data_IF_401887827567
#
_entry.id   IF_401887827567
#
_cell.length_a   1.000
_cell.length_b   1.000
_cell.length_c   1.000
_cell.angle_alpha   90.00
_cell.angle_beta   90.00
_cell.angle_gamma   90.00
#
_symmetry.space_group_name_H-M   'P 1'
#
loop_
_entity.id
_entity.type
_entity.pdbx_description
1 polymer ?
#
# COMPACT_ATOMS: atom_id res chain seq x y z
N UNK A 1 -36.20 -20.66 -3.86
CA UNK A 1 -35.81 -19.38 -3.32
C UNK A 1 -34.53 -19.53 -4.12
N UNK A 2 -34.21 -18.50 -4.76
CA UNK A 2 -32.91 -18.82 -5.72
C UNK A 2 -31.44 -18.86 -5.34
N UNK A 3 -30.31 -19.02 -5.55
CA UNK A 3 -29.22 -19.06 -4.39
C UNK A 3 -28.80 -17.97 -4.60
N UNK A 4 -28.39 -16.64 -3.64
CA UNK A 4 -27.59 -15.71 -4.34
C UNK A 4 -26.17 -16.50 -4.51
N UNK A 5 -25.86 -15.82 -6.06
CA UNK A 5 -24.69 -16.06 -6.89
C UNK A 5 -23.79 -14.90 -5.52
N UNK A 6 -23.30 -15.96 -4.72
CA UNK A 6 -21.39 -15.21 -4.35
C UNK A 6 -20.85 -14.70 -5.30
N UNK A 7 -21.16 -13.42 -6.11
CA UNK A 7 -19.88 -13.13 -7.02
C UNK A 7 -18.95 -13.55 -6.53
N UNK A 8 -17.92 -14.17 -7.13
CA UNK A 8 -16.63 -14.57 -6.98
C UNK A 8 -16.06 -13.04 -6.18
N UNK A 9 -14.57 -13.00 -5.37
CA UNK A 9 -14.77 -11.91 -5.06
C UNK A 9 -13.93 -10.96 -6.52
N UNK A 10 -14.41 -10.35 -6.64
CA UNK A 10 -14.27 -9.23 -7.80
C UNK A 10 -12.28 -9.71 -7.41
N UNK A 11 -11.41 -9.92 -8.05
CA UNK A 11 -10.22 -9.95 -8.51
C UNK A 11 -9.80 -8.24 -8.99
N UNK A 12 -8.58 -7.95 -8.74
CA UNK A 12 -8.00 -6.71 -8.90
C UNK A 12 -7.51 -7.07 -10.27
N UNK A 13 -7.96 -7.38 -11.07
CA UNK A 13 -6.90 -7.53 -12.70
C UNK A 13 -6.20 -6.50 -13.14
N UNK A 14 -6.81 -5.47 -13.10
CA UNK A 14 -5.69 -4.06 -13.63
C UNK A 14 -4.54 -4.08 -13.14
N UNK A 15 -4.59 -4.07 -11.36
CA UNK A 15 -3.37 -4.58 -10.98
C UNK A 15 -2.39 -5.74 -10.77
N UNK A 16 -3.00 -6.46 -10.49
CA UNK A 16 -2.65 -8.21 -11.12
C UNK A 16 -1.75 -8.03 -12.36
N UNK A 17 -2.18 -7.64 -13.23
CA UNK A 17 -1.86 -7.49 -14.41
C UNK A 17 -0.12 -7.25 -14.58
N UNK A 18 -0.16 -6.07 -13.45
CA UNK A 18 1.37 -5.26 -13.25
C UNK A 18 2.25 -5.17 -12.12
N UNK A 19 1.77 -6.31 -11.77
CA UNK A 19 2.74 -6.69 -10.38
C UNK A 19 4.30 -6.58 -10.23
N UNK A 20 4.47 -7.14 -11.25
CA UNK A 20 6.37 -7.22 -11.54
C UNK A 20 6.42 -5.58 -11.47
N UNK A 21 5.89 -5.07 -12.63
CA UNK A 21 5.98 -3.75 -12.71
C UNK A 21 5.92 -2.71 -11.21
N UNK A 22 5.01 -3.00 -9.91
CA UNK A 22 5.17 -2.57 -8.92
C UNK A 22 6.18 -3.22 -7.94
N UNK A 23 6.83 -3.89 -8.26
CA UNK A 23 7.95 -4.50 -7.31
C UNK A 23 9.08 -4.17 -8.25
N UNK A 24 9.59 -4.00 -9.16
CA UNK A 24 10.74 -3.24 -10.13
C UNK A 24 10.40 -1.38 -9.28
N UNK A 25 9.50 -0.69 -9.60
CA UNK A 25 8.93 0.17 -9.03
C UNK A 25 9.40 0.93 -7.42
N UNK A 26 8.91 -0.23 -6.89
CA UNK A 26 9.25 -0.32 -5.44
C UNK A 26 10.78 -0.34 -4.78
N UNK A 27 11.68 -1.45 -5.64
CA UNK A 27 13.14 -1.29 -5.29
C UNK A 27 13.96 0.10 -5.89
N UNK A 28 13.09 0.17 -7.24
CA UNK A 28 14.17 1.76 -7.35
C UNK A 28 13.41 2.84 -6.98
N UNK A 29 12.26 3.28 -6.62
CA UNK A 29 11.80 4.61 -5.49
C UNK A 29 11.54 4.53 -4.31
N UNK A 30 11.94 3.06 -3.75
CA UNK A 30 11.57 3.16 -2.22
C UNK A 30 10.43 2.72 -1.82
N UNK A 31 9.15 2.65 -3.03
CA UNK A 31 7.54 2.36 -2.46
C UNK A 31 7.06 2.46 -3.38
N UNK A 32 5.78 1.97 -3.60
CA UNK A 32 4.33 2.67 -4.70
C UNK A 32 3.03 3.04 -3.80
N UNK A 33 2.34 3.76 -4.21
CA UNK A 33 0.54 3.75 -3.92
C UNK A 33 0.25 3.60 -5.33
N UNK A 34 -0.87 2.74 -5.32
CA UNK A 34 -1.57 2.35 -6.28
C UNK A 34 -3.11 1.97 -6.08
N UNK A 35 -4.02 2.64 -6.80
CA UNK A 35 -5.48 2.24 -6.81
C UNK A 35 -5.41 0.46 -7.14
N UNK A 36 -6.00 -0.31 -6.68
CA UNK A 36 -6.25 -1.60 -6.90
C UNK A 36 -7.10 -1.97 -8.11
N UNK A 37 -8.56 -1.14 -8.18
CA UNK A 37 -8.91 -1.30 -9.01
C UNK A 37 -8.93 -0.51 -10.26
N UNK A 38 -8.35 0.13 -10.73
CA UNK A 38 -8.07 1.02 -11.76
C UNK A 38 -6.51 0.65 -12.36
N UNK A 39 -5.35 -0.02 -11.41
CA UNK A 39 -4.03 -0.08 -11.31
C UNK A 39 -3.27 1.17 -11.93
N UNK A 40 -3.89 2.13 -11.37
CA UNK A 40 -3.14 3.72 -11.55
C UNK A 40 -2.76 4.03 -10.09
N UNK A 41 -1.87 4.85 -10.04
CA UNK A 41 -0.98 5.24 -9.27
C UNK A 41 -1.75 7.25 -8.86
N UNK A 42 -1.69 7.26 -7.40
CA UNK A 42 -2.61 9.12 -7.24
C UNK A 42 -0.86 10.22 -7.76
N UNK A 43 -1.42 10.52 -8.13
CA UNK A 43 -0.54 12.13 -8.31
C UNK A 43 -0.22 13.18 -7.26
N UNK A 44 -1.10 13.17 -6.54
CA UNK A 44 -1.29 14.17 -5.65
C UNK A 44 -1.75 13.84 -4.28
N UNK A 45 -1.68 14.31 -3.19
CA UNK A 45 -1.94 14.19 -1.68
C UNK A 45 -0.64 13.37 -0.91
N UNK A 46 -1.38 12.99 0.24
CA UNK A 46 -0.65 12.39 1.21
C UNK A 46 -1.26 10.95 1.32
N UNK A 47 -0.14 9.97 0.83
CA UNK A 47 -0.27 8.94 1.30
C UNK A 47 -0.19 8.08 2.81
N UNK A 48 -1.13 7.64 3.72
CA UNK A 48 -1.22 7.24 5.18
C UNK A 48 -2.14 5.64 5.35
N UNK A 49 -0.94 5.19 5.44
CA UNK A 49 -1.26 3.66 6.16
C UNK A 49 -2.37 3.35 6.94
N UNK A 50 -3.26 2.82 6.91
CA UNK A 50 -4.85 2.41 7.49
C UNK A 50 -4.22 1.69 9.02
N UNK A 51 -2.89 1.28 9.62
CA UNK A 51 -2.31 0.55 11.35
C UNK A 51 -1.75 0.04 10.61
N UNK A 52 -1.22 -0.76 11.66
CA UNK A 52 -0.66 -1.83 11.32
C UNK A 52 -1.11 -3.56 11.48
N UNK A 53 -2.35 -3.16 11.40
CA UNK A 53 -2.73 -4.52 11.15
C UNK A 53 -3.50 -4.89 10.08
N UNK A 54 -3.25 -4.37 8.90
CA UNK A 54 -2.97 -4.02 7.80
C UNK A 54 -1.52 -4.39 7.22
N UNK A 55 -0.56 -4.44 8.31
CA UNK A 55 0.69 -4.21 7.51
C UNK A 55 1.33 -5.72 7.54
N UNK A 56 1.68 -6.15 6.36
CA UNK A 56 2.57 -6.86 5.70
C UNK A 56 4.04 -6.96 5.89
N UNK A 57 4.98 -7.76 6.11
CA UNK A 57 6.28 -7.05 6.63
C UNK A 57 7.17 -8.42 5.46
N UNK A 58 7.73 -8.06 4.38
CA UNK A 58 8.14 -9.10 3.77
C UNK A 58 9.79 -8.64 4.03
N UNK A 59 10.62 -9.69 3.46
CA UNK A 59 12.32 -9.87 3.45
C UNK A 59 12.48 -8.87 2.04
N UNK A 60 13.21 -7.85 2.47
CA UNK A 60 13.28 -7.21 0.78
C UNK A 60 14.89 -7.77 -0.46
N UNK A 61 15.31 -9.21 0.17
CA UNK A 61 15.98 -9.84 -0.14
C UNK A 61 15.23 -10.43 -1.55
N UNK A 62 14.28 -11.41 -0.66
CA UNK A 62 13.38 -12.71 -1.05
C UNK A 62 12.49 -11.81 -2.51
N UNK A 63 11.88 -10.69 -1.34
CA UNK A 63 10.64 -9.95 -2.46
C UNK A 63 10.61 -9.49 -3.99
N UNK A 64 12.70 -9.19 -3.65
CA UNK A 64 13.35 -8.44 -5.19
C UNK A 64 13.57 -9.36 -6.08
N UNK A 65 14.05 -10.62 -5.27
CA UNK A 65 14.71 -11.83 -5.61
C UNK A 65 13.57 -12.69 -6.86
N UNK A 66 12.30 -12.25 -6.19
CA UNK A 66 11.13 -13.08 -7.24
C UNK A 66 9.80 -13.72 -6.95
N UNK A 67 9.89 -13.36 -5.58
CA UNK A 67 8.77 -13.46 -4.22
C UNK A 67 7.46 -12.43 -4.60
N UNK A 68 8.04 -11.24 -4.39
CA UNK A 68 7.77 -9.94 -4.45
C UNK A 68 6.00 -9.81 -5.43
N UNK A 69 5.92 -10.31 -7.13
CA UNK A 69 4.90 -10.35 -6.95
C UNK A 69 3.45 -11.44 -6.28
N UNK A 70 4.03 -12.45 -5.92
CA UNK A 70 3.30 -13.88 -5.09
C UNK A 70 3.15 -13.05 -3.93
N UNK A 71 3.80 -12.18 -3.30
CA UNK A 71 3.29 -11.57 -1.79
C UNK A 71 2.31 -10.56 -2.19
N UNK A 72 2.52 -9.64 -3.32
CA UNK A 72 1.18 -8.74 -3.88
C UNK A 72 0.09 -9.15 -4.19
N UNK A 73 0.26 -10.62 -4.84
CA UNK A 73 -0.97 -11.12 -4.81
C UNK A 73 -1.84 -11.35 -3.87
N UNK A 74 -0.58 -12.23 -2.85
CA UNK A 74 -1.66 -12.70 -1.76
C UNK A 74 -1.89 -11.76 -1.20
N UNK A 75 -1.27 -10.45 -0.95
CA UNK A 75 -1.34 -9.70 0.38
C UNK A 75 -3.19 -9.00 -0.73
N UNK A 76 -3.14 -8.87 -1.70
CA UNK A 76 -4.72 -8.57 -2.29
C UNK A 76 -5.19 -9.13 -2.29
N UNK A 77 -5.44 -10.44 -2.19
CA UNK A 77 -6.22 -11.51 -1.75
C UNK A 77 -7.22 -11.48 -0.59
N UNK A 78 -5.67 -11.58 0.00
CA UNK A 78 -5.86 -11.26 1.63
C UNK A 78 -7.25 -10.12 2.18
N UNK A 79 -6.95 -8.90 1.63
CA UNK A 79 -7.42 -7.58 1.74
C UNK A 79 -8.64 -7.60 0.76
N UNK A 80 -9.39 -8.58 -0.06
CA UNK A 80 -10.13 -8.39 -1.28
C UNK A 80 -11.86 -7.67 -0.50
N UNK A 81 -11.92 -8.39 0.67
CA UNK A 81 -13.40 -7.87 1.05
C UNK A 81 -13.50 -6.31 1.49
N UNK A 82 -11.94 -5.86 1.96
CA UNK A 82 -11.74 -4.63 2.62
C UNK A 82 -11.91 -3.46 1.17
N UNK A 83 -11.10 -3.86 0.32
CA UNK A 83 -10.58 -3.32 -0.80
C UNK A 83 -11.86 -3.13 -1.26
N UNK A 84 -12.60 -3.97 -1.62
CA UNK A 84 -13.62 -3.98 -2.39
C UNK A 84 -15.13 -3.23 -1.80
N UNK A 85 -15.00 -3.06 -0.79
CA UNK A 85 -16.04 -2.18 0.44
C UNK A 85 -15.44 -0.76 0.33
N UNK A 86 -14.56 -0.14 0.62
CA UNK A 86 -14.49 0.69 0.73
C UNK A 86 -13.10 1.16 -0.82
N UNK A 87 -13.92 2.57 -1.08
CA UNK A 87 -12.94 2.66 -2.66
C UNK A 87 -12.02 3.76 -2.55
N UNK A 88 -12.03 3.96 -1.20
CA UNK A 88 -10.43 5.01 -0.50
C UNK A 88 -9.67 4.36 -0.52
N UNK A 89 -9.38 3.00 -0.29
CA UNK A 89 -8.52 2.22 0.30
C UNK A 89 -7.26 2.06 -0.88
N UNK A 90 -6.21 2.42 -0.86
CA UNK A 90 -5.35 1.80 -1.71
C UNK A 90 -4.08 0.64 -1.31
N UNK A 91 -3.47 0.13 -2.40
CA UNK A 91 -2.74 -0.75 -2.03
C UNK A 91 -1.10 0.13 -2.20
N UNK A 92 -0.60 0.06 -1.08
CA UNK A 92 1.06 0.78 -0.56
C UNK A 92 1.95 -0.44 -0.52
N UNK A 93 3.00 0.26 -0.55
CA UNK A 93 4.12 -0.89 -0.45
C UNK A 93 5.30 0.24 0.21
N UNK A 94 6.08 0.15 0.74
CA UNK A 94 7.27 0.76 1.64
C UNK A 94 8.65 -0.08 1.55
N UNK A 95 9.82 0.36 1.08
CA UNK A 95 11.10 0.11 0.91
C UNK A 95 11.54 0.59 2.55
N UNK A 96 12.10 -0.05 3.66
CA UNK A 96 12.74 0.17 4.71
C UNK A 96 13.71 -0.38 4.25
N UNK A 97 14.93 0.25 4.00
CA UNK A 97 16.21 0.19 3.49
C UNK A 97 17.12 -0.41 4.52
N UNK A 98 16.77 0.71 5.42
CA UNK A 98 17.62 0.57 6.53
C UNK A 98 17.28 -1.14 8.05
N UNK A 99 15.69 -1.14 7.73
CA UNK A 99 15.04 -2.34 8.02
C UNK A 99 15.86 -3.43 6.69
N UNK A 100 15.91 -3.70 6.08
CA UNK A 100 15.95 -4.73 5.06
C UNK A 100 14.54 -5.44 4.53
N UNK A 101 13.78 -4.90 4.58
CA UNK A 101 11.99 -5.41 4.25
C UNK A 101 11.17 -4.58 3.88
N UNK A 102 10.54 -4.71 3.33
CA UNK A 102 9.78 -4.08 2.21
C UNK A 102 8.06 -4.31 3.02
N UNK A 103 7.10 -3.03 3.54
CA UNK A 103 6.14 -3.54 3.97
C UNK A 103 4.71 -2.76 3.00
N UNK A 104 4.22 -3.86 2.88
CA UNK A 104 3.01 -3.70 2.56
C UNK A 104 2.02 -3.42 3.01
N UNK A 105 1.01 -2.29 3.01
CA UNK A 105 -0.19 -2.03 3.61
C UNK A 105 -1.39 -1.03 3.41
N UNK A 106 -2.30 -1.47 3.57
CA UNK A 106 -3.34 -0.30 3.12
C UNK A 106 -3.13 0.93 3.31
N UNK A 107 -3.17 1.64 2.34
CA UNK A 107 -3.04 3.40 2.60
C UNK A 107 -4.62 3.97 2.28
N UNK A 108 -4.37 5.24 2.85
CA UNK A 108 -5.55 6.28 2.07
C UNK A 108 -4.67 7.34 1.42
N UNK A 109 -5.55 8.09 0.49
CA UNK A 109 -4.63 9.50 -0.04
C UNK A 109 -5.48 10.29 0.83
N UNK A 110 -4.90 11.60 1.55
CA UNK A 110 -5.79 12.75 2.05
C UNK A 110 -4.78 14.18 1.40
N UNK A 111 -5.50 14.66 1.34
CA UNK A 111 -4.87 16.05 0.22
C UNK A 111 -4.11 17.13 1.26
N UNK A 112 -4.51 17.33 2.54
CA UNK A 112 -4.13 17.83 3.65
C UNK A 112 -2.96 17.70 4.39
N UNK A 113 -2.09 18.43 4.16
CA UNK A 113 -0.36 17.90 4.85
C UNK A 113 -1.08 17.84 6.41
N UNK A 114 -1.47 18.42 7.23
CA UNK A 114 -1.60 18.53 8.40
C UNK A 114 -2.64 17.60 8.81
N UNK A 115 -3.41 17.02 8.15
CA UNK A 115 -4.56 16.15 8.30
C UNK A 115 -3.41 14.42 7.95
N UNK A 116 -2.59 14.44 7.09
CA UNK A 116 -1.87 13.47 6.92
C UNK A 116 -1.19 13.21 8.32
N UNK A 117 -0.60 13.98 8.72
CA UNK A 117 0.44 14.35 9.58
C UNK A 117 -0.23 13.57 11.03
N UNK A 118 -1.32 14.41 11.03
CA UNK A 118 -2.40 13.60 12.44
C UNK A 118 -2.72 12.29 12.50
N UNK A 119 -3.28 11.79 11.52
CA UNK A 119 -3.65 10.94 11.11
C UNK A 119 -2.66 9.63 10.46
N UNK A 120 -1.33 9.88 10.58
CA UNK A 120 -0.08 8.91 10.86
C UNK A 120 0.64 8.82 11.92
N UNK A 121 0.53 9.85 13.07
CA UNK A 121 0.64 9.73 14.70
C UNK A 121 -0.49 9.05 14.99
N UNK A 122 -1.81 9.43 14.73
CA UNK A 122 -2.84 8.17 15.49
C UNK A 122 -2.66 6.99 15.18
N UNK A 123 -1.76 6.56 13.90
CA UNK A 123 -1.89 5.10 13.24
C UNK A 123 0.04 4.60 14.08
N UNK A 124 0.78 5.82 14.80
CA UNK A 124 2.12 5.22 14.98
C UNK A 124 2.99 5.28 14.22
N UNK A 125 3.01 5.91 12.82
CA UNK A 125 3.96 5.75 11.53
C UNK A 125 4.85 7.04 11.87
N UNK A 126 6.07 6.20 11.31
CA UNK A 126 7.31 7.75 11.20
C UNK A 126 7.36 8.57 10.34
N UNK A 127 6.55 8.33 8.89
CA UNK A 127 6.56 9.32 8.40
C UNK A 127 5.02 8.79 7.00
N UNK A 128 4.54 9.90 6.59
CA UNK A 128 4.00 9.29 5.32
C UNK A 128 4.22 9.97 3.99
N UNK A 129 3.38 9.58 3.15
CA UNK A 129 4.33 9.84 1.92
C UNK A 129 3.61 11.47 0.93
N UNK A 130 4.81 12.38 0.38
CA UNK A 130 3.50 12.98 -0.16
C UNK A 130 4.29 12.72 -1.87
N UNK A 131 2.93 12.84 -2.10
CA UNK A 131 2.77 12.11 -3.60
C UNK A 131 3.74 13.17 -4.62
N UNK A 132 2.88 14.04 -4.73
CA UNK A 132 3.54 15.04 -5.58
C UNK A 132 5.10 15.82 -5.39
N UNK A 133 5.60 15.77 -3.88
CA UNK A 133 6.95 15.92 -4.07
C UNK A 133 7.92 14.57 -3.80
N UNK A 134 7.01 13.69 -4.12
CA UNK A 134 8.02 12.16 -3.99
C UNK A 134 8.72 11.61 -3.06
N UNK A 135 8.61 12.50 -1.66
CA UNK A 135 9.17 12.15 -0.88
C UNK A 135 8.58 11.80 0.72
N UNK A 136 9.25 11.19 1.65
CA UNK A 136 8.76 10.96 2.84
C UNK A 136 8.39 12.22 3.51
N UNK A 137 7.11 12.15 4.68
CA UNK A 137 6.56 13.48 5.45
C UNK A 137 6.94 13.37 6.73
N UNK A 138 8.48 13.25 7.39
CA UNK A 138 8.17 13.08 8.90
C UNK A 138 6.98 13.63 9.67
N UNK A 139 6.20 12.67 10.89
CA UNK A 139 5.44 12.61 11.62
C UNK A 139 6.08 13.55 12.74
N UNK A 140 7.09 13.30 12.94
CA UNK A 140 7.50 13.59 14.14
C UNK A 140 7.69 12.22 15.40
N UNK A 141 7.42 11.16 15.02
CA UNK A 141 7.27 10.15 15.92
C UNK A 141 8.65 9.53 16.09
N UNK A 142 9.44 9.68 16.91
CA UNK A 142 10.71 8.83 16.70
C UNK A 142 10.92 7.54 17.43
N UNK A 143 11.99 6.74 17.12
CA UNK A 143 11.99 5.61 17.75
C UNK A 143 12.77 5.72 19.33
N UNK A 144 11.70 4.94 19.89
CA UNK A 144 11.92 5.16 21.39
C UNK A 144 12.18 3.57 21.57
#
# INVERSE_FOLDING_TARGET
MPGGDRAAPQGFLAVEACLGGLVEQAQRTGGFTVDPRRGSAPSSGYAVATGRSSAQVEPAASFFAGDGPRALQAYLRDHTDVLGRDPELMLGAWYDRDGGRVVLSLVRVVPDRTEAVRCGLSQRQRSVYDLSARREVPTGLSAS
#
